data_IF_496705286552
#
_entry.id   IF_496705286552
#
_cell.length_a   1.000
_cell.length_b   1.000
_cell.length_c   1.000
_cell.angle_alpha   90.00
_cell.angle_beta   90.00
_cell.angle_gamma   90.00
#
_symmetry.space_group_name_H-M   'P 1'
#
loop_
_entity.id
_entity.type
_entity.pdbx_description
1 polymer ?
#
# COMPACT_ATOMS: atom_id res chain seq x y z
N UNK A 1 -3.08 -9.58 74.01
CA UNK A 1 -1.70 -8.83 73.29
C UNK A 1 -1.15 -9.22 72.27
N UNK A 2 -2.15 -9.43 71.16
CA UNK A 2 -1.55 -9.28 69.83
C UNK A 2 -1.56 -8.71 68.70
N UNK A 3 -0.76 -8.74 68.04
CA UNK A 3 -0.02 -7.98 66.77
C UNK A 3 -1.20 -8.10 65.55
N UNK A 4 -1.77 -6.85 65.04
CA UNK A 4 -2.16 -6.46 63.89
C UNK A 4 -1.37 -5.56 63.56
N UNK A 5 -0.59 -5.81 62.31
CA UNK A 5 0.60 -5.11 61.28
C UNK A 5 0.92 -5.97 60.20
N UNK A 6 0.89 -5.86 59.42
CA UNK A 6 1.67 -6.23 58.14
C UNK A 6 0.62 -6.65 56.82
N UNK A 7 -0.51 -5.91 56.17
CA UNK A 7 -0.94 -6.90 55.08
C UNK A 7 -1.38 -5.20 54.34
N UNK A 8 -1.15 -4.37 54.38
CA UNK A 8 -0.80 -2.83 53.35
C UNK A 8 -0.41 -2.54 52.54
N UNK A 9 0.77 -2.97 52.69
CA UNK A 9 2.22 -2.50 51.65
C UNK A 9 1.69 -3.80 50.25
N UNK A 10 1.68 -4.67 49.96
CA UNK A 10 1.33 -5.44 48.98
C UNK A 10 0.44 -4.93 47.76
N UNK A 11 -0.46 -4.11 48.05
CA UNK A 11 -1.38 -3.82 47.18
C UNK A 11 -1.42 -2.33 45.93
N UNK A 12 -0.43 -1.74 46.63
CA UNK A 12 0.34 -0.04 45.69
C UNK A 12 1.38 -0.71 44.73
N UNK A 13 2.01 -1.85 44.58
CA UNK A 13 2.56 -1.65 44.24
C UNK A 13 2.37 -2.62 42.49
N UNK A 14 0.97 -2.99 42.70
CA UNK A 14 0.37 -3.64 41.36
C UNK A 14 0.12 -2.90 40.67
N UNK A 15 -0.62 -1.81 41.28
CA UNK A 15 -1.48 -0.51 39.97
C UNK A 15 -0.77 0.19 39.55
N UNK A 16 0.41 0.98 40.15
CA UNK A 16 1.59 1.29 39.49
C UNK A 16 1.90 0.60 38.05
N UNK A 17 2.31 -0.77 38.32
CA UNK A 17 2.65 -1.43 37.06
C UNK A 17 1.84 -1.63 35.92
N UNK A 18 0.07 -1.82 36.17
CA UNK A 18 -0.65 -2.13 35.24
C UNK A 18 -0.41 -0.95 34.71
N UNK A 19 -0.38 0.44 35.03
CA UNK A 19 -0.68 1.64 34.92
C UNK A 19 0.48 1.65 33.28
N UNK A 20 2.25 1.52 33.88
CA UNK A 20 3.05 1.90 33.37
C UNK A 20 2.67 1.19 31.24
N UNK A 21 2.40 0.10 32.17
CA UNK A 21 2.27 -1.18 30.70
C UNK A 21 1.41 -0.37 29.49
N UNK A 22 0.15 -0.35 30.24
CA UNK A 22 -1.19 0.56 29.28
C UNK A 22 -0.32 1.85 29.11
N UNK A 23 0.43 2.67 29.38
CA UNK A 23 0.94 3.79 29.17
C UNK A 23 1.75 3.68 27.41
N UNK A 24 2.47 2.25 27.60
CA UNK A 24 3.71 1.83 26.84
C UNK A 24 2.90 1.53 25.68
N UNK A 25 1.68 0.34 25.95
CA UNK A 25 1.28 -0.23 24.68
C UNK A 25 0.60 1.47 23.81
N UNK A 26 -0.03 2.83 24.42
CA UNK A 26 -0.48 3.77 23.68
C UNK A 26 0.72 4.43 23.25
N UNK A 27 1.81 4.23 23.76
CA UNK A 27 3.17 4.75 23.15
C UNK A 27 3.57 4.13 21.55
N UNK A 28 3.03 3.59 21.09
CA UNK A 28 3.24 2.86 19.79
C UNK A 28 2.84 3.11 18.59
N UNK A 29 1.89 4.10 18.79
CA UNK A 29 1.24 4.12 17.40
C UNK A 29 1.94 5.24 16.83
N UNK A 30 2.26 4.44 15.18
CA UNK A 30 3.20 4.83 14.40
C UNK A 30 2.27 6.49 14.05
N UNK A 31 3.15 7.82 14.14
CA UNK A 31 2.15 9.07 13.49
C UNK A 31 2.34 8.89 11.98
N UNK A 32 1.81 8.88 11.27
CA UNK A 32 1.61 8.70 9.84
C UNK A 32 1.39 10.09 9.25
N UNK A 33 1.04 11.39 9.73
CA UNK A 33 0.72 12.64 9.53
C UNK A 33 2.19 13.11 8.57
N UNK A 34 1.83 13.81 7.70
CA UNK A 34 2.61 13.80 6.63
C UNK A 34 3.60 13.27 5.59
N UNK A 35 3.38 11.59 6.16
CA UNK A 35 4.25 10.82 5.09
C UNK A 35 3.31 10.46 3.29
N UNK A 36 4.61 10.58 2.69
CA UNK A 36 3.99 10.47 1.33
C UNK A 36 3.64 9.08 1.00
N UNK A 37 2.45 9.31 0.08
CA UNK A 37 2.60 7.94 -0.80
C UNK A 37 2.36 8.06 -2.01
N UNK A 38 3.20 7.26 -2.70
CA UNK A 38 2.64 7.87 -4.36
C UNK A 38 1.86 7.23 -4.95
N UNK A 39 0.32 7.50 -5.80
CA UNK A 39 -0.31 6.73 -6.20
C UNK A 39 0.25 6.79 -7.97
N UNK A 40 0.14 5.59 -8.67
CA UNK A 40 0.26 6.06 -10.06
C UNK A 40 -0.56 5.42 -10.95
N UNK A 41 -0.93 6.25 -11.71
CA UNK A 41 -2.34 6.37 -12.38
C UNK A 41 -1.81 6.23 -14.18
N UNK A 42 -2.62 5.31 -15.29
CA UNK A 42 -2.88 6.00 -16.53
C UNK A 42 -3.10 6.89 -16.78
N UNK A 43 -2.33 7.35 -18.01
CA UNK A 43 -2.81 9.03 -18.19
C UNK A 43 -4.49 8.94 -19.32
N UNK A 44 -4.94 7.21 -19.48
CA UNK A 44 -6.34 7.04 -19.90
C UNK A 44 -6.82 6.08 -19.12
N UNK A 45 -8.01 5.59 -18.79
CA UNK A 45 -8.99 4.82 -18.43
C UNK A 45 -7.81 4.18 -17.54
N UNK A 46 -7.47 4.84 -16.51
CA UNK A 46 -7.30 4.05 -14.96
C UNK A 46 -8.67 3.55 -14.37
N UNK A 47 -8.85 2.92 -13.37
CA UNK A 47 -9.86 2.32 -12.48
C UNK A 47 -10.17 3.61 -11.71
N UNK A 48 -11.35 4.13 -11.62
CA UNK A 48 -11.96 5.45 -11.06
C UNK A 48 -11.59 4.51 -9.69
N UNK A 49 -12.48 3.67 -8.96
CA UNK A 49 -13.11 2.81 -7.73
C UNK A 49 -11.30 2.60 -6.96
N UNK A 50 -10.39 1.83 -7.83
CA UNK A 50 -9.26 2.06 -7.59
C UNK A 50 -8.26 2.85 -7.20
N UNK A 51 -8.42 4.07 -7.41
CA UNK A 51 -7.99 5.23 -7.30
C UNK A 51 -8.86 5.82 -6.28
N UNK A 52 -10.02 6.23 -6.64
CA UNK A 52 -10.30 7.09 -5.89
C UNK A 52 -10.62 6.41 -4.16
N UNK A 53 -10.95 5.15 -4.31
CA UNK A 53 -11.48 4.62 -2.60
C UNK A 53 -9.92 4.69 -1.99
N UNK A 54 -8.91 4.17 -2.08
CA UNK A 54 -7.99 4.44 -1.59
C UNK A 54 -6.65 5.85 -1.11
N UNK A 55 -7.37 6.80 -2.13
CA UNK A 55 -7.12 7.77 -1.99
C UNK A 55 -7.64 8.76 -0.89
N UNK A 56 -8.72 8.36 -0.80
CA UNK A 56 -9.43 8.86 0.69
C UNK A 56 -9.45 8.03 1.49
N UNK A 57 -9.49 6.84 1.78
CA UNK A 57 -8.91 6.15 3.01
C UNK A 57 -7.67 6.60 3.32
N UNK A 58 -6.54 6.61 2.19
CA UNK A 58 -5.16 6.99 2.87
C UNK A 58 -4.84 8.32 3.46
N UNK A 59 -5.69 9.27 2.87
CA UNK A 59 -5.96 10.80 3.12
C UNK A 59 -6.36 11.00 4.28
N UNK A 60 -7.50 10.04 5.00
CA UNK A 60 -8.01 9.93 6.18
C UNK A 60 -7.54 9.44 7.19
N UNK A 61 -6.04 8.84 6.85
CA UNK A 61 -4.85 8.87 7.73
C UNK A 61 -3.85 9.87 8.16
N UNK A 62 -4.37 11.03 7.36
CA UNK A 62 -3.20 12.34 7.33
C UNK A 62 -2.36 11.88 6.90
N UNK A 63 -2.14 11.28 5.41
CA UNK A 63 -0.82 10.83 4.57
C UNK A 63 -1.33 12.19 3.46
N UNK A 64 -0.07 12.64 2.96
CA UNK A 64 0.22 13.22 2.11
C UNK A 64 0.04 12.28 0.63
N UNK A 65 -0.68 12.45 -0.43
CA UNK A 65 -0.72 11.31 -1.52
C UNK A 65 -0.72 12.74 -2.68
N UNK A 66 0.49 11.67 -3.65
CA UNK A 66 0.95 12.64 -4.48
C UNK A 66 0.84 11.31 -5.69
N UNK A 67 0.33 11.75 -6.75
CA UNK A 67 -0.08 11.46 -7.89
C UNK A 67 0.72 11.85 -8.81
N UNK A 68 1.34 10.55 -9.46
CA UNK A 68 2.01 10.09 -10.81
C UNK A 68 1.56 10.08 -11.91
N UNK A 69 1.95 10.21 -13.16
CA UNK A 69 1.24 9.89 -14.51
C UNK A 69 2.43 9.58 -16.00
N UNK A 70 2.12 8.99 -16.85
CA UNK A 70 2.87 9.11 -17.81
C UNK A 70 2.92 10.70 -18.36
N UNK A 71 1.75 11.26 -18.19
CA UNK A 71 1.58 12.97 -18.61
C UNK A 71 1.11 13.88 -17.50
N UNK A 72 0.96 14.99 -17.78
CA UNK A 72 0.88 16.14 -16.82
C UNK A 72 -0.69 16.39 -16.86
N UNK A 73 -1.09 16.10 -17.87
CA UNK A 73 -2.40 16.18 -18.37
C UNK A 73 -3.35 15.86 -17.48
N UNK A 74 -4.77 16.01 -17.92
CA UNK A 74 -5.75 15.52 -16.43
C UNK A 74 -5.79 13.99 -17.27
N UNK A 75 -5.71 13.07 -16.43
CA UNK A 75 -5.36 11.83 -16.78
C UNK A 75 -7.38 11.55 -16.25
N UNK A 76 -8.35 10.47 -17.31
CA UNK A 76 -9.14 10.02 -17.38
C UNK A 76 -9.36 8.79 -16.99
N UNK A 77 -10.14 8.56 -15.96
CA UNK A 77 -10.73 7.19 -15.40
C UNK A 77 -11.94 6.66 -16.70
N UNK A 78 -11.58 4.95 -16.53
CA UNK A 78 -12.95 4.40 -16.94
C UNK A 78 -14.11 4.93 -17.05
N UNK A 79 -14.60 5.49 -15.90
CA UNK A 79 -16.06 6.13 -15.53
C UNK A 79 -15.71 7.83 -15.26
N UNK A 80 -15.09 8.25 -15.48
CA UNK A 80 -15.34 9.43 -15.82
C UNK A 80 -14.67 10.21 -15.37
N UNK A 81 -14.21 9.60 -14.05
CA UNK A 81 -13.15 10.57 -12.99
C UNK A 81 -12.15 11.24 -13.66
N UNK A 82 -11.56 12.42 -13.19
CA UNK A 82 -10.48 13.51 -13.83
C UNK A 82 -9.50 13.62 -13.04
N UNK A 83 -8.46 13.23 -12.97
CA UNK A 83 -7.65 13.73 -11.88
C UNK A 83 -6.45 14.41 -12.87
N UNK A 84 -6.02 15.50 -12.34
CA UNK A 84 -4.65 16.18 -12.26
C UNK A 84 -3.68 15.51 -12.02
N UNK A 85 -2.38 14.85 -12.64
CA UNK A 85 -1.61 14.61 -11.87
C UNK A 85 -0.25 15.21 -11.28
N UNK A 86 0.39 15.21 -10.12
CA UNK A 86 1.56 16.18 -9.60
C UNK A 86 2.26 16.32 -9.78
N UNK A 87 3.40 15.20 -10.97
CA UNK A 87 4.58 14.96 -10.89
C UNK A 87 4.24 13.99 -12.30
N UNK A 88 5.27 14.07 -13.20
CA UNK A 88 5.23 12.99 -14.26
C UNK A 88 6.00 12.17 -13.59
N UNK A 89 5.94 10.49 -14.36
CA UNK A 89 6.06 9.25 -13.84
C UNK A 89 8.14 9.50 -13.58
N UNK A 90 8.84 10.21 -14.76
CA UNK A 90 9.72 9.97 -14.76
C UNK A 90 10.72 10.68 -13.87
N UNK A 91 10.08 11.57 -13.25
CA UNK A 91 10.24 12.70 -12.19
C UNK A 91 10.28 12.05 -10.52
N UNK A 92 9.62 10.47 -10.53
CA UNK A 92 9.53 10.22 -9.46
C UNK A 92 10.97 9.69 -8.58
N UNK A 93 11.26 10.03 -6.85
CA UNK A 93 12.34 9.82 -6.35
C UNK A 93 11.72 9.04 -5.64
N UNK A 94 11.59 7.68 -5.25
CA UNK A 94 11.08 6.35 -4.64
C UNK A 94 11.48 6.78 -3.30
N UNK A 95 12.54 7.33 -2.95
CA UNK A 95 12.96 7.61 -1.69
C UNK A 95 12.02 8.41 -0.83
N UNK A 96 11.67 9.72 -1.33
CA UNK A 96 10.71 10.55 -0.59
C UNK A 96 9.14 9.66 -0.30
N UNK A 97 8.93 8.45 -0.73
CA UNK A 97 7.84 7.89 -0.06
C UNK A 97 7.58 6.66 0.39
N UNK A 98 6.67 6.63 1.50
CA UNK A 98 6.41 5.46 2.41
C UNK A 98 5.89 4.31 1.51
N UNK A 99 5.02 4.48 0.50
CA UNK A 99 4.26 3.31 -0.03
C UNK A 99 4.46 4.13 -1.63
N UNK A 100 4.23 3.19 -2.84
CA UNK A 100 4.30 3.63 -3.99
C UNK A 100 2.90 2.03 -4.49
N UNK A 101 2.12 2.81 -5.19
CA UNK A 101 0.81 2.06 -5.40
C UNK A 101 0.68 2.43 -6.62
N UNK A 102 0.80 1.10 -8.05
CA UNK A 102 0.12 1.07 -8.96
C UNK A 102 -1.88 0.87 -8.99
N UNK A 103 -2.07 1.48 -9.95
CA UNK A 103 -3.54 1.87 -10.06
C UNK A 103 -3.56 0.84 -11.40
N UNK A 104 -5.28 -0.04 -11.17
CA UNK A 104 -5.27 -0.33 -12.38
C UNK A 104 -5.78 -0.22 -13.44
N UNK A 105 -6.77 -0.69 -14.23
CA UNK A 105 -7.51 -0.37 -15.49
C UNK A 105 -7.20 -0.92 -16.52
N UNK A 106 -7.83 -0.74 -17.49
CA UNK A 106 -7.21 -1.07 -18.47
C UNK A 106 -6.08 0.01 -19.49
N UNK A 107 -6.39 1.12 -18.97
CA UNK A 107 -4.78 2.21 -19.13
C UNK A 107 -3.49 1.52 -18.27
N UNK A 108 -3.71 1.19 -17.42
CA UNK A 108 -2.21 0.66 -16.61
C UNK A 108 -1.33 0.22 -17.70
N UNK A 109 -2.11 -0.88 -18.43
CA UNK A 109 -1.04 -1.86 -19.35
C UNK A 109 -0.01 -1.32 -20.02
N UNK A 110 -0.04 0.15 -20.12
CA UNK A 110 0.76 1.38 -20.38
C UNK A 110 2.64 1.28 -19.51
N UNK A 111 2.16 0.79 -18.44
CA UNK A 111 3.52 0.17 -17.23
C UNK A 111 3.89 -1.25 -18.03
N UNK A 112 3.05 -1.46 -18.23
CA UNK A 112 3.90 -3.44 -18.29
C UNK A 112 4.87 -3.61 -18.66
N UNK A 113 5.70 -2.68 -19.68
CA UNK A 113 6.62 -2.77 -20.20
C UNK A 113 7.98 -1.34 -19.80
N UNK A 114 7.47 -0.30 -19.13
CA UNK A 114 7.81 0.47 -19.08
C UNK A 114 9.09 0.53 -18.25
N UNK A 115 10.01 0.95 -18.24
CA UNK A 115 11.64 0.74 -17.80
C UNK A 115 11.25 1.84 -16.66
N UNK A 116 11.03 2.75 -16.54
CA UNK A 116 10.74 3.71 -15.19
C UNK A 116 9.76 3.41 -14.72
N UNK A 117 8.52 2.52 -14.84
CA UNK A 117 7.98 1.90 -13.97
C UNK A 117 8.85 0.58 -13.01
N UNK A 118 9.16 -0.08 -14.04
CA UNK A 118 10.11 -1.08 -13.66
C UNK A 118 11.16 -0.80 -12.24
N UNK A 119 11.55 0.27 -13.21
CA UNK A 119 12.99 0.87 -12.33
C UNK A 119 12.24 1.14 -10.69
N UNK A 120 11.03 2.37 -10.88
CA UNK A 120 10.41 2.60 -9.50
C UNK A 120 10.38 1.20 -8.80
N UNK A 121 9.54 -0.07 -9.13
CA UNK A 121 9.37 -1.09 -8.37
C UNK A 121 10.42 -1.78 -7.70
N UNK A 122 11.56 -2.39 -8.75
CA UNK A 122 12.81 -2.31 -7.98
C UNK A 122 13.36 -1.60 -6.89
N UNK A 123 13.09 -0.68 -7.07
CA UNK A 123 13.96 0.35 -6.08
C UNK A 123 13.31 0.42 -4.60
N UNK A 124 11.55 0.50 -5.00
CA UNK A 124 11.02 0.17 -3.79
C UNK A 124 10.97 -1.15 -3.33
N UNK A 125 11.65 -1.89 -4.00
CA UNK A 125 11.54 -3.23 -2.95
C UNK A 125 12.58 -3.18 -2.16
N UNK A 126 14.39 -2.97 -3.02
CA UNK A 126 15.34 -2.32 -3.39
C UNK A 126 15.63 -1.85 -0.99
N UNK A 127 14.71 -1.04 -1.06
CA UNK A 127 14.82 0.20 -0.19
C UNK A 127 13.39 -0.32 0.77
N UNK A 128 13.08 -1.20 1.14
CA UNK A 128 12.20 -1.83 1.95
C UNK A 128 10.80 -1.02 2.04
N UNK A 129 10.48 -0.57 0.63
CA UNK A 129 9.03 0.46 0.87
C UNK A 129 8.02 -0.44 0.98
N UNK A 130 6.46 0.17 1.25
CA UNK A 130 5.67 -0.98 0.98
C UNK A 130 4.99 -0.45 -0.94
N UNK A 131 4.77 -1.67 -1.73
CA UNK A 131 4.86 -1.74 -2.68
C UNK A 131 3.86 -2.35 -3.23
N UNK A 132 2.75 -1.31 -3.98
CA UNK A 132 1.33 -2.24 -4.08
C UNK A 132 0.55 -1.72 -5.12
N UNK A 133 0.00 -2.90 -5.53
CA UNK A 133 -0.62 -3.09 -6.98
C UNK A 133 -2.07 -3.40 -7.16
N UNK A 134 -2.95 -2.81 -7.76
CA UNK A 134 -4.56 -3.49 -8.14
C UNK A 134 -5.41 -3.68 -9.63
N UNK A 135 -5.73 -4.73 -9.65
CA UNK A 135 -6.25 -5.44 -10.68
C UNK A 135 -5.30 -5.90 -11.49
N UNK A 136 -5.21 -4.81 -12.76
CA UNK A 136 -3.42 -5.68 -13.92
C UNK A 136 -2.90 -4.96 -13.23
N UNK A 137 -2.42 -3.83 -12.93
CA UNK A 137 -1.36 -3.60 -12.62
C UNK A 137 -0.04 -4.29 -11.93
N UNK A 138 -0.47 -5.56 -11.26
CA UNK A 138 0.43 -6.39 -10.65
C UNK A 138 1.13 -7.31 -12.13
N UNK A 139 0.71 -6.96 -13.54
CA UNK A 139 1.61 -7.47 -14.31
C UNK A 139 2.98 -6.45 -14.33
N UNK A 140 2.61 -5.21 -14.28
CA UNK A 140 4.02 -4.40 -13.83
C UNK A 140 5.10 -4.99 -13.16
N UNK A 141 4.36 -5.14 -12.13
CA UNK A 141 5.33 -5.55 -10.79
C UNK A 141 5.71 -7.02 -11.18
N UNK A 142 5.22 -8.23 -12.04
CA UNK A 142 5.99 -9.13 -12.51
C UNK A 142 6.95 -8.95 -13.46
N UNK A 143 6.54 -8.23 -14.29
CA UNK A 143 7.29 -8.03 -15.25
C UNK A 143 8.80 -7.49 -14.71
N UNK A 144 8.66 -6.51 -14.47
CA UNK A 144 10.02 -6.18 -13.06
C UNK A 144 10.62 -6.61 -12.46
N UNK A 145 9.85 -8.13 -12.24
CA UNK A 145 11.06 -9.01 -11.52
C UNK A 145 10.52 -9.33 -9.87
N UNK A 146 9.97 -8.32 -9.45
CA UNK A 146 9.67 -8.38 -8.40
C UNK A 146 8.73 -9.13 -7.37
N UNK A 147 8.28 -9.83 -8.23
CA UNK A 147 6.95 -10.84 -7.53
C UNK A 147 7.10 -12.23 -7.77
N UNK A 148 8.72 -12.91 -8.28
CA UNK A 148 9.16 -13.62 -8.89
C UNK A 148 9.15 -14.55 -7.00
N UNK A 149 8.50 -15.85 -7.26
CA UNK A 149 8.16 -16.39 -5.93
C UNK A 149 7.74 -15.94 -5.09
N UNK A 150 6.67 -14.95 -5.44
CA UNK A 150 5.88 -14.30 -4.03
C UNK A 150 4.61 -14.68 -4.18
N UNK A 151 3.84 -15.13 -3.29
CA UNK A 151 2.30 -14.64 -3.27
C UNK A 151 1.93 -13.47 -3.58
N UNK A 152 1.33 -13.75 -4.47
CA UNK A 152 0.41 -12.57 -5.28
C UNK A 152 -1.01 -12.70 -6.01
N UNK A 153 -1.91 -11.94 -5.74
CA UNK A 153 -3.11 -11.89 -6.45
C UNK A 153 -3.03 -10.65 -7.51
N UNK A 154 -4.05 -11.33 -8.99
CA UNK A 154 -4.06 -10.37 -9.89
C UNK A 154 -5.73 -10.44 -10.44
N UNK A 155 -6.10 -9.45 -11.31
CA UNK A 155 -7.50 -9.61 -11.71
C UNK A 155 -7.03 -10.83 -12.89
N UNK A 156 -8.44 -11.46 -13.04
CA UNK A 156 -8.47 -12.83 -13.33
C UNK A 156 -7.83 -13.00 -14.92
N UNK A 157 -8.12 -11.69 -15.92
CA UNK A 157 -7.12 -12.20 -17.29
C UNK A 157 -6.26 -11.91 -16.81
N UNK A 158 -5.54 -11.82 -16.03
CA UNK A 158 -4.37 -11.64 -16.30
C UNK A 158 -3.29 -12.48 -15.33
N UNK A 159 -3.83 -13.71 -14.55
CA UNK A 159 -3.57 -14.74 -14.04
C UNK A 159 -2.15 -15.51 -14.70
N UNK A 160 -2.21 -16.01 -16.20
CA UNK A 160 -1.60 -16.19 -16.95
C UNK A 160 -0.61 -15.69 -16.78
N UNK A 161 -0.64 -14.14 -17.38
CA UNK A 161 0.85 -13.49 -17.24
C UNK A 161 1.74 -13.22 -15.44
N UNK A 162 0.85 -13.46 -14.32
CA UNK A 162 1.73 -13.61 -13.33
C UNK A 162 2.77 -14.99 -13.27
N UNK A 163 1.49 -16.08 -13.63
CA UNK A 163 2.44 -17.35 -13.66
C UNK A 163 3.30 -17.61 -14.09
N UNK A 164 3.36 -17.58 -15.91
CA UNK A 164 4.70 -16.95 -16.30
C UNK A 164 5.52 -16.61 -15.88
N UNK A 165 5.84 -15.53 -14.91
CA UNK A 165 6.67 -15.00 -14.36
C UNK A 165 7.14 -15.43 -12.90
N UNK A 166 6.41 -16.79 -13.22
CA UNK A 166 6.77 -17.32 -11.65
C UNK A 166 6.32 -17.23 -10.41
N UNK A 167 5.37 -16.43 -10.14
CA UNK A 167 4.50 -15.98 -9.37
C UNK A 167 3.68 -16.95 -8.64
N UNK A 168 3.73 -16.79 -7.35
CA UNK A 168 2.64 -18.06 -6.56
C UNK A 168 1.58 -17.34 -6.48
N UNK A 169 0.55 -17.46 -7.73
CA UNK A 169 -0.80 -17.10 -8.01
C UNK A 169 -1.46 -17.67 -6.60
N UNK A 170 -2.20 -16.58 -6.00
CA UNK A 170 -3.31 -17.22 -4.89
C UNK A 170 -4.70 -17.35 -4.98
N UNK A 171 -4.99 -15.82 -6.28
CA UNK A 171 -6.11 -15.92 -5.95
C UNK A 171 -7.35 -15.16 -5.21
N UNK A 172 -6.71 -14.56 -4.10
CA UNK A 172 -7.39 -13.94 -3.06
C UNK A 172 -7.59 -12.93 -3.39
N UNK A 173 -8.64 -11.89 -3.06
CA UNK A 173 -9.01 -10.40 -2.87
C UNK A 173 -8.21 -9.80 -2.99
N UNK A 174 -7.09 -9.98 -1.78
CA UNK A 174 -6.29 -9.03 -1.40
C UNK A 174 -5.16 -10.00 -0.86
N UNK A 175 -3.68 -9.84 -1.60
CA UNK A 175 -2.97 -11.05 -1.22
C UNK A 175 -1.40 -9.76 -0.69
N UNK A 176 -1.32 -10.16 0.48
CA UNK A 176 0.44 -9.54 1.26
C UNK A 176 1.56 -10.81 1.41
N UNK A 177 2.45 -10.20 0.70
CA UNK A 177 3.73 -10.97 0.71
C UNK A 177 5.20 -9.74 1.37
N UNK A 178 5.21 -9.80 2.28
CA UNK A 178 6.41 -9.26 3.26
C UNK A 178 5.30 -7.88 2.74
N UNK A 179 6.61 -6.92 2.40
CA UNK A 179 5.68 -5.24 1.81
C UNK A 179 5.48 -5.07 0.56
N UNK A 180 5.22 -5.97 0.00
CA UNK A 180 4.03 -6.33 -1.13
C UNK A 180 3.02 -6.56 -0.80
N UNK A 181 1.90 -5.67 -1.56
CA UNK A 181 0.41 -6.02 -1.54
C UNK A 181 0.27 -6.01 -3.33
N UNK A 182 -1.00 -6.99 -3.34
CA UNK A 182 -1.26 -7.15 -4.81
C UNK A 182 -3.36 -7.47 -3.99
N UNK A 183 -3.63 -6.81 -5.21
CA UNK A 183 -5.62 -6.82 -5.50
C UNK A 183 -6.10 -7.40 -6.83
N UNK A 184 -7.34 -7.88 -6.77
CA UNK A 184 -7.41 -8.37 -7.33
C UNK A 184 -9.14 -7.99 -8.77
N UNK A 185 -9.08 -6.38 -7.90
CA UNK A 185 -9.97 -5.41 -9.17
C UNK A 185 -10.49 -4.59 -8.24
N UNK A 186 -11.60 -3.90 -8.44
CA UNK A 186 -11.98 -2.75 -8.01
C UNK A 186 -13.22 -3.13 -7.00
N UNK A 187 -13.52 -4.08 -6.59
CA UNK A 187 -14.26 -4.72 -5.59
C UNK A 187 -13.29 -4.84 -4.21
N UNK A 188 -12.51 -4.93 -4.73
CA UNK A 188 -11.23 -5.13 -3.39
C UNK A 188 -10.38 -3.56 -3.05
N UNK A 189 -10.87 -2.70 -3.37
CA UNK A 189 -10.25 -1.33 -3.96
C UNK A 189 -9.77 -1.07 -1.62
N UNK A 190 -11.24 -1.07 -0.97
CA UNK A 190 -11.35 -0.72 0.35
C UNK A 190 -10.18 -1.78 1.39
N UNK A 191 -10.34 -2.90 1.34
CA UNK A 191 -9.70 -3.92 1.59
C UNK A 191 -8.42 -3.79 1.01
N UNK A 192 -7.84 -3.99 0.08
CA UNK A 192 -6.47 -3.08 -0.04
C UNK A 192 -5.78 -2.28 0.28
N UNK A 193 -6.55 -0.53 0.43
CA UNK A 193 -6.29 0.33 0.88
C UNK A 193 -6.16 0.38 2.88
N UNK A 194 -6.75 -0.78 3.09
CA UNK A 194 -6.85 -1.18 4.45
C UNK A 194 -5.45 -2.04 4.49
N UNK A 195 -5.29 -2.88 3.68
CA UNK A 195 -4.23 -3.58 4.33
C UNK A 195 -2.97 -2.75 4.08
N UNK A 196 -2.74 -1.70 2.80
CA UNK A 196 -1.54 -0.86 3.24
C UNK A 196 -1.30 0.28 4.23
N UNK A 197 -2.58 0.89 4.84
CA UNK A 197 -2.57 1.24 6.26
C UNK A 197 -1.96 0.51 7.41
N UNK A 198 -2.33 -0.76 7.24
CA UNK A 198 -1.97 -1.74 8.31
C UNK A 198 -0.92 -2.14 8.11
N UNK A 199 0.05 -2.38 7.00
CA UNK A 199 1.57 -2.16 7.06
C UNK A 199 2.42 -0.78 7.47
N UNK A 200 1.72 0.42 6.72
CA UNK A 200 2.18 1.69 7.79
C UNK A 200 2.68 1.94 9.05
N UNK A 201 1.38 1.10 9.34
CA UNK A 201 1.24 1.21 11.08
C UNK A 201 2.27 0.12 11.78
N UNK A 202 3.07 -0.68 11.29
CA UNK A 202 3.82 -1.49 11.71
C UNK A 202 5.24 -1.06 11.67
#
# INVERSE_FOLDING_TARGET
>A
MIRQGWIFIFILCLIGCVKETQIQEVKKMVDLKGKKILMIIASSNFRDEEYLVPHKILEAQNLVIVTASSSLEISRGMLGAKVKPDILLSKVTVEDYEAIIFVGGSGSSEYWNDNTAHNIAQKAVAQNKILAAICIAPVTLANAGVLKGKRATVFSSETGKLREKGVNYTGADVETDGNIITANGPLSAEKFAQAIVNLLKK
#
